data_IF_222915787322
#
_entry.id   IF_222915787322
#
_cell.length_a   1.000
_cell.length_b   1.000
_cell.length_c   1.000
_cell.angle_alpha   90.00
_cell.angle_beta   90.00
_cell.angle_gamma   90.00
#
_symmetry.space_group_name_H-M   'P 1'
#
loop_
_entity.id
_entity.type
_entity.pdbx_description
1 polymer ?
#
# COMPACT_ATOMS: atom_id res chain seq x y z
N UNK A 1 -1.46 -19.48 -34.09
CA UNK A 1 -1.27 -19.43 -32.72
C UNK A 1 -0.51 -18.80 -32.29
N UNK A 2 -1.36 -17.62 -31.64
CA UNK A 2 -0.32 -17.07 -30.22
C UNK A 2 0.12 -17.87 -28.85
N UNK A 3 1.27 -17.78 -29.03
CA UNK A 3 2.17 -18.19 -27.74
C UNK A 3 1.23 -17.44 -26.38
N UNK A 4 0.87 -18.70 -25.95
CA UNK A 4 0.36 -19.19 -24.47
C UNK A 4 1.54 -18.36 -23.26
N UNK A 5 1.13 -17.01 -22.80
CA UNK A 5 2.04 -16.32 -21.76
C UNK A 5 2.75 -17.18 -20.54
N UNK A 6 3.81 -17.32 -20.77
CA UNK A 6 4.25 -18.29 -19.45
C UNK A 6 3.97 -17.72 -17.94
N UNK A 7 3.45 -16.73 -17.94
CA UNK A 7 2.87 -16.00 -16.57
C UNK A 7 1.33 -15.80 -16.36
N UNK A 8 0.58 -15.93 -15.68
CA UNK A 8 -0.56 -15.56 -15.13
C UNK A 8 -1.16 -14.26 -15.74
N UNK A 9 -1.80 -13.50 -15.80
CA UNK A 9 -2.58 -12.43 -16.17
C UNK A 9 -2.51 -12.00 -14.54
N UNK A 10 -1.93 -10.95 -14.30
CA UNK A 10 -2.15 -10.20 -12.96
C UNK A 10 -2.80 -9.03 -12.81
N UNK A 11 -2.42 -8.63 -12.18
CA UNK A 11 -3.32 -6.88 -11.50
C UNK A 11 -2.18 -6.25 -10.77
N UNK A 12 -1.44 -4.80 -11.32
CA UNK A 12 -0.46 -3.89 -10.31
C UNK A 12 -1.90 -2.63 -9.60
N UNK A 13 -1.53 -3.02 -8.33
CA UNK A 13 -2.69 -1.86 -7.63
C UNK A 13 -1.70 -1.33 -6.24
N UNK A 14 -1.90 -0.34 -6.41
CA UNK A 14 -1.27 1.21 -5.28
C UNK A 14 -2.77 1.50 -4.60
N UNK A 15 -2.20 1.55 -3.47
CA UNK A 15 -3.16 2.06 -1.91
C UNK A 15 -2.39 2.24 -0.80
N UNK A 16 -3.37 3.42 -0.17
CA UNK A 16 -2.49 3.65 0.79
C UNK A 16 -3.95 3.82 1.92
N UNK A 17 -3.75 3.96 3.07
CA UNK A 17 -4.58 4.36 4.24
C UNK A 17 -4.63 5.36 5.30
N UNK A 18 -5.48 5.69 5.79
CA UNK A 18 -5.03 6.50 7.12
C UNK A 18 -5.86 5.97 7.92
N UNK A 19 -6.02 6.28 9.58
CA UNK A 19 -7.39 5.60 10.57
C UNK A 19 -9.00 6.08 10.12
N UNK A 20 -9.31 6.53 8.87
CA UNK A 20 -10.02 7.22 8.94
C UNK A 20 -10.94 5.99 7.43
N UNK A 21 -9.97 6.49 6.17
CA UNK A 21 -10.19 5.88 4.84
C UNK A 21 -9.07 5.62 4.35
N UNK A 22 -9.32 4.63 3.00
CA UNK A 22 -8.67 4.13 2.36
C UNK A 22 -8.10 4.99 1.40
N UNK A 23 -6.68 5.48 0.72
CA UNK A 23 -6.77 6.11 -0.66
C UNK A 23 -6.46 5.31 -1.55
N UNK A 24 -6.94 5.06 -2.76
CA UNK A 24 -6.84 3.67 -4.09
C UNK A 24 -8.25 3.17 -4.14
N UNK A 25 -8.66 2.28 -4.74
CA UNK A 25 -7.51 1.28 -5.14
C UNK A 25 -7.00 2.15 -6.42
N UNK A 26 -5.54 2.96 -6.57
CA UNK A 26 -4.92 2.67 -7.69
C UNK A 26 -4.07 1.76 -8.76
N UNK A 27 -5.09 1.54 -9.68
CA UNK A 27 -4.42 0.45 -11.02
C UNK A 27 -3.53 1.04 -12.05
N UNK A 28 -2.22 0.10 -11.82
CA UNK A 28 -0.78 0.61 -12.25
C UNK A 28 -1.00 -0.07 -13.95
N UNK A 29 -1.07 0.60 -14.95
CA UNK A 29 -1.69 0.12 -16.37
C UNK A 29 -1.42 0.73 -17.22
N UNK A 30 -1.18 0.01 -19.08
CA UNK A 30 -1.34 0.71 -19.75
C UNK A 30 -2.13 0.66 -20.62
N UNK A 31 -2.62 1.89 -21.67
CA UNK A 31 -3.93 1.38 -22.20
C UNK A 31 -3.85 0.10 -23.92
N UNK A 32 -3.56 -0.21 -23.99
CA UNK A 32 -3.38 -0.73 -25.41
C UNK A 32 -5.16 -1.05 -26.03
N UNK A 33 -4.84 -1.10 -27.47
CA UNK A 33 -6.38 -1.42 -28.31
C UNK A 33 -6.67 -3.03 -27.81
N UNK A 34 -5.83 -4.26 -27.22
CA UNK A 34 -6.40 -5.39 -26.89
C UNK A 34 -7.21 -4.91 -25.24
N UNK A 35 -7.12 -4.06 -24.73
CA UNK A 35 -7.52 -3.71 -23.45
C UNK A 35 -6.57 -3.37 -22.58
N UNK A 36 -6.76 -3.03 -21.21
CA UNK A 36 -5.73 -2.60 -20.21
C UNK A 36 -4.73 -3.62 -19.91
N UNK A 37 -3.06 -3.73 -19.62
CA UNK A 37 -2.29 -4.33 -19.39
C UNK A 37 -2.08 -3.53 -18.25
N UNK A 38 -1.27 -4.64 -17.07
CA UNK A 38 -1.00 -4.49 -15.40
C UNK A 38 0.73 -3.91 -16.30
N UNK A 39 1.12 -2.96 -15.05
CA UNK A 39 2.88 -2.58 -15.32
C UNK A 39 3.30 -2.54 -14.62
N UNK A 40 4.91 -2.54 -14.65
CA UNK A 40 5.55 -2.41 -13.00
C UNK A 40 5.59 -0.87 -12.86
N UNK A 41 5.27 -0.99 -11.74
CA UNK A 41 5.46 0.49 -11.10
C UNK A 41 7.34 1.22 -10.92
N UNK A 42 7.27 1.88 -12.34
CA UNK A 42 8.53 2.43 -12.18
C UNK A 42 8.57 4.42 -11.37
N UNK A 43 9.78 4.42 -11.33
CA UNK A 43 9.55 5.68 -10.71
C UNK A 43 9.04 6.76 -10.95
N UNK A 44 8.85 6.85 -12.79
CA UNK A 44 8.40 8.02 -13.40
C UNK A 44 6.67 8.02 -12.82
N UNK A 45 5.87 6.15 -13.24
CA UNK A 45 4.66 6.23 -13.00
C UNK A 45 4.30 6.17 -11.72
N UNK A 46 4.88 5.97 -10.49
CA UNK A 46 5.03 6.21 -9.28
C UNK A 46 4.68 8.00 -8.88
N UNK A 47 5.42 8.66 -9.67
CA UNK A 47 5.73 10.13 -9.45
C UNK A 47 4.38 10.05 -9.96
N UNK A 48 3.97 9.73 -11.45
CA UNK A 48 2.50 10.34 -11.99
C UNK A 48 1.23 10.10 -11.24
N UNK A 49 1.24 9.06 -10.22
CA UNK A 49 0.30 8.39 -9.77
C UNK A 49 -0.05 9.24 -8.27
N UNK A 50 1.29 9.62 -7.59
CA UNK A 50 1.20 10.40 -6.97
C UNK A 50 1.11 11.84 -6.81
N UNK A 51 1.23 12.80 -8.30
CA UNK A 51 1.20 13.87 -8.80
C UNK A 51 -0.66 14.30 -9.12
N UNK A 52 -1.32 12.81 -9.95
CA UNK A 52 -2.26 12.94 -10.50
C UNK A 52 -3.45 12.59 -9.71
N UNK A 53 -3.52 11.27 -8.49
CA UNK A 53 -4.27 10.52 -7.88
C UNK A 53 -4.33 11.07 -6.21
N UNK A 54 -3.49 10.54 -5.68
CA UNK A 54 -2.41 10.63 -4.53
C UNK A 54 -2.53 12.11 -3.43
N UNK A 55 -1.88 12.71 -4.13
CA UNK A 55 -2.12 14.06 -3.70
C UNK A 55 -3.61 14.89 -3.75
N UNK A 56 -4.15 14.90 -4.41
CA UNK A 56 -5.26 15.19 -5.37
C UNK A 56 -6.85 15.15 -4.51
N UNK A 57 -6.79 13.12 -4.38
CA UNK A 57 -7.43 12.32 -3.22
C UNK A 57 -7.53 13.28 -2.10
N UNK A 58 -5.89 13.55 -0.95
CA UNK A 58 -5.83 13.79 0.10
C UNK A 58 -6.52 15.22 0.33
N UNK A 59 -5.57 16.46 -0.89
CA UNK A 59 -6.33 17.83 -1.31
C UNK A 59 -7.79 18.00 -0.72
N UNK A 60 -8.48 16.96 -1.56
CA UNK A 60 -9.71 16.79 -1.52
C UNK A 60 -10.43 16.68 -0.09
N UNK A 61 -9.99 15.67 0.39
CA UNK A 61 -10.35 15.62 2.11
C UNK A 61 -9.59 16.57 3.35
N UNK A 62 -8.88 17.45 2.71
CA UNK A 62 -8.37 19.00 3.62
C UNK A 62 -7.19 18.28 4.27
N UNK A 63 -6.48 17.25 4.11
CA UNK A 63 -5.82 16.62 4.90
C UNK A 63 -4.78 16.35 4.70
N UNK A 64 -3.88 16.91 3.46
CA UNK A 64 -2.30 16.81 2.64
C UNK A 64 -1.60 17.76 4.08
N UNK A 65 -1.84 18.79 4.26
CA UNK A 65 -0.73 19.58 5.59
C UNK A 65 -1.20 18.97 6.70
N UNK A 66 -1.81 17.77 7.41
CA UNK A 66 -1.71 16.98 8.82
C UNK A 66 -1.06 15.50 8.29
N UNK A 67 -1.08 15.26 7.05
CA UNK A 67 -0.47 13.65 6.84
C UNK A 67 0.96 13.58 7.00
N UNK A 68 0.80 12.60 8.07
CA UNK A 68 2.41 11.89 8.24
C UNK A 68 2.58 10.91 6.91
N UNK A 69 3.08 11.27 5.84
CA UNK A 69 3.17 9.79 4.50
C UNK A 69 4.00 8.59 4.96
N UNK A 70 3.86 7.85 4.86
CA UNK A 70 5.28 6.61 5.18
C UNK A 70 5.06 5.52 3.93
N UNK A 71 5.98 5.25 3.70
CA UNK A 71 6.52 4.08 2.69
C UNK A 71 7.84 3.12 2.42
N UNK A 72 7.67 2.10 2.27
CA UNK A 72 8.96 1.37 2.23
C UNK A 72 10.40 1.83 1.04
N UNK A 73 11.16 1.01 1.46
CA UNK A 73 12.67 1.42 0.55
C UNK A 73 11.98 0.83 -0.86
N UNK A 74 11.13 0.54 -1.42
CA UNK A 74 11.25 0.28 -2.64
C UNK A 74 11.61 1.12 -3.73
N UNK A 75 12.69 0.88 -4.91
CA UNK A 75 13.28 1.68 -6.05
C UNK A 75 12.28 2.54 -6.42
N UNK A 76 11.20 2.67 -6.68
CA UNK A 76 10.66 3.89 -7.49
C UNK A 76 10.40 4.89 -6.03
N UNK A 77 10.30 4.18 -5.06
CA UNK A 77 9.81 5.53 -4.03
C UNK A 77 10.45 6.37 -3.27
N UNK A 78 12.20 6.08 -3.78
CA UNK A 78 12.85 7.39 -3.55
C UNK A 78 13.68 7.60 -4.32
N UNK A 79 13.66 7.90 -5.86
CA UNK A 79 14.04 8.63 -6.96
C UNK A 79 13.73 10.12 -6.84
N UNK A 80 14.99 10.83 -7.34
CA UNK A 80 15.20 12.14 -6.80
C UNK A 80 13.83 12.99 -7.07
N UNK A 81 12.83 12.72 -8.33
CA UNK A 81 11.99 13.41 -8.66
C UNK A 81 10.73 13.19 -7.93
N UNK A 82 10.90 11.84 -7.26
CA UNK A 82 9.71 11.14 -6.24
C UNK A 82 9.80 12.24 -5.04
N UNK A 83 11.23 12.26 -4.59
CA UNK A 83 11.33 13.18 -3.11
C UNK A 83 11.15 14.39 -3.51
N UNK A 84 11.66 15.09 -4.41
CA UNK A 84 11.11 16.53 -4.60
C UNK A 84 9.75 16.55 -4.63
N UNK A 85 8.98 15.72 -4.96
CA UNK A 85 7.37 15.95 -4.87
C UNK A 85 6.95 15.83 -3.55
N UNK A 86 7.66 15.14 -3.04
CA UNK A 86 6.53 14.34 -1.66
C UNK A 86 7.19 15.91 -0.79
N UNK A 87 8.40 16.06 -0.27
CA UNK A 87 8.70 17.39 0.18
C UNK A 87 7.94 18.36 -0.27
N UNK A 88 7.82 18.60 -1.58
CA UNK A 88 6.85 20.07 -2.13
C UNK A 88 5.67 20.01 -1.24
N UNK A 89 4.87 18.50 -0.87
CA UNK A 89 3.44 18.83 -0.39
C UNK A 89 3.59 18.44 1.42
N UNK A 90 4.55 17.01 1.58
CA UNK A 90 4.01 16.99 2.59
C UNK A 90 5.39 17.84 4.02
N UNK A 91 6.17 18.22 3.13
CA UNK A 91 7.35 18.84 4.55
C UNK A 91 8.77 17.39 4.65
N UNK A 92 9.67 17.77 4.76
CA UNK A 92 10.81 16.41 4.86
C UNK A 92 10.39 15.88 6.53
N UNK A 93 9.81 16.65 7.25
CA UNK A 93 9.93 16.24 9.04
C UNK A 93 8.29 15.23 8.73
N UNK A 94 7.69 15.47 7.90
CA UNK A 94 6.22 14.57 7.54
C UNK A 94 6.87 13.38 6.55
N UNK A 95 7.74 13.01 6.06
CA UNK A 95 7.75 11.42 5.57
C UNK A 95 8.73 10.70 6.40
N UNK A 96 8.34 9.76 6.52
CA UNK A 96 8.87 8.31 6.49
C UNK A 96 8.94 7.08 5.39
N UNK A 97 10.35 7.50 4.90
CA UNK A 97 10.78 6.86 3.81
C UNK A 97 12.05 7.03 3.48
N UNK A 98 12.82 5.94 2.77
CA UNK A 98 14.17 5.81 2.46
C UNK A 98 14.71 7.03 1.75
N UNK A 99 15.93 7.63 2.79
CA UNK A 99 16.54 9.10 2.38
C UNK A 99 15.83 10.43 2.52
N UNK A 100 14.89 9.87 3.70
CA UNK A 100 14.04 11.63 4.49
C UNK A 100 15.06 11.42 5.89
N UNK A 101 14.76 12.14 6.48
CA UNK A 101 15.56 12.14 8.04
C UNK A 101 14.64 11.39 8.94
N UNK A 102 13.29 10.92 8.98
CA UNK A 102 12.77 9.76 9.66
C UNK A 102 13.19 8.58 8.38
N UNK A 103 14.33 7.84 8.39
CA UNK A 103 14.46 7.23 7.16
C UNK A 103 13.39 5.71 7.92
N UNK A 104 13.31 5.06 6.63
CA UNK A 104 12.42 3.88 6.58
C UNK A 104 13.62 2.74 6.75
N UNK A 105 13.74 1.49 7.92
CA UNK A 105 14.53 0.65 7.49
C UNK A 105 14.80 -0.38 6.42
N UNK A 106 15.55 -1.15 6.19
CA UNK A 106 15.66 -1.88 5.10
C UNK A 106 14.98 -3.38 5.90
N UNK A 107 14.01 -4.14 4.62
CA UNK A 107 13.81 -5.43 5.20
C UNK A 107 12.79 -5.16 5.75
N UNK A 108 12.23 -4.03 6.41
CA UNK A 108 11.22 -4.39 7.87
C UNK A 108 9.44 -4.43 6.77
N UNK A 109 9.43 -5.35 6.44
CA UNK A 109 7.42 -5.37 6.19
C UNK A 109 6.57 -5.64 7.30
N UNK A 110 7.09 -5.97 8.85
CA UNK A 110 6.18 -5.89 9.72
C UNK A 110 5.84 -4.49 10.31
N UNK A 111 6.71 -3.42 9.65
CA UNK A 111 6.59 -2.16 9.98
C UNK A 111 5.59 -1.58 9.08
N UNK A 112 5.16 -2.27 7.90
CA UNK A 112 4.09 -1.46 7.19
C UNK A 112 2.37 -1.99 7.32
N UNK A 113 1.27 -1.41 7.54
CA UNK A 113 0.19 -1.95 7.84
C UNK A 113 -0.02 -2.29 6.28
N UNK A 114 -0.25 -2.18 5.47
CA UNK A 114 -0.68 -2.41 3.74
C UNK A 114 0.58 -3.83 3.92
N UNK A 115 1.78 -4.09 4.04
CA UNK A 115 2.20 -5.37 3.74
C UNK A 115 1.83 -6.36 4.92
N UNK A 116 1.60 -6.15 6.37
CA UNK A 116 1.63 -6.93 7.38
C UNK A 116 -0.41 -7.23 7.46
N UNK A 117 -0.76 -6.88 6.50
CA UNK A 117 -2.50 -6.91 6.76
C UNK A 117 -3.23 -6.71 5.34
N UNK A 118 -3.05 -5.31 4.79
CA UNK A 118 -3.80 -5.36 3.84
C UNK A 118 -3.65 -5.96 2.67
N UNK A 119 -2.54 -6.23 2.47
CA UNK A 119 -2.09 -7.23 1.00
C UNK A 119 -3.02 -8.28 1.44
N UNK A 120 -2.28 -9.28 2.29
CA UNK A 120 -3.12 -10.55 3.09
C UNK A 120 -4.73 -10.72 3.10
N UNK A 121 -5.22 -9.72 3.97
CA UNK A 121 -6.94 -9.33 3.74
C UNK A 121 -6.92 -9.36 2.35
N UNK A 122 -6.92 -8.79 1.63
CA UNK A 122 -7.05 -8.77 0.01
C UNK A 122 -6.57 -9.94 -0.89
N UNK A 123 -5.94 -10.68 -1.00
CA UNK A 123 -5.47 -11.82 -1.76
C UNK A 123 -6.64 -13.04 -0.91
N UNK A 124 -6.68 -12.91 0.32
CA UNK A 124 -7.61 -14.10 1.05
C UNK A 124 -8.83 -14.14 0.64
N UNK A 125 -9.62 -12.48 0.48
CA UNK A 125 -10.68 -12.53 0.01
C UNK A 125 -11.54 -12.44 -1.31
N UNK A 126 -10.30 -12.19 -2.02
CA UNK A 126 -10.72 -11.90 -3.78
C UNK A 126 -10.48 -12.99 -4.63
N UNK A 127 -9.14 -14.24 -4.14
CA UNK A 127 -9.34 -15.46 -4.28
C UNK A 127 -9.70 -16.09 -3.46
N UNK A 128 -11.04 -15.99 -2.77
CA UNK A 128 -11.79 -16.73 -2.10
C UNK A 128 -13.04 -17.91 -2.94
N UNK A 129 -13.10 -17.49 -4.25
CA UNK A 129 -13.68 -18.21 -5.53
C UNK A 129 -13.39 -18.25 -6.95
N UNK A 130 -13.90 -18.69 -7.62
CA UNK A 130 -13.34 -18.07 -9.33
C UNK A 130 -13.56 -17.06 -9.83
N UNK A 131 -11.92 -16.36 -10.54
CA UNK A 131 -12.20 -15.36 -10.90
C UNK A 131 -12.26 -15.59 -12.55
N UNK A 132 -13.36 -15.02 -13.30
CA UNK A 132 -13.36 -14.93 -14.74
C UNK A 132 -12.14 -14.21 -15.70
N UNK A 133 -12.59 -13.20 -14.93
CA UNK A 133 -11.26 -12.01 -16.12
C UNK A 133 -10.73 -10.96 -14.82
N UNK A 134 -9.65 -10.68 -15.59
CA UNK A 134 -8.88 -9.53 -14.93
C UNK A 134 -9.78 -7.92 -14.31
N UNK A 135 -11.19 -7.81 -15.15
CA UNK A 135 -12.21 -6.91 -14.99
C UNK A 135 -12.39 -7.16 -13.68
N UNK A 136 -13.34 -8.28 -13.23
CA UNK A 136 -13.67 -8.78 -12.00
C UNK A 136 -12.99 -8.76 -10.60
N UNK A 137 -11.41 -9.44 -11.39
CA UNK A 137 -10.64 -9.42 -9.93
C UNK A 137 -10.50 -7.55 -9.66
N UNK A 138 -10.28 -6.57 -10.51
CA UNK A 138 -10.55 -5.50 -10.31
C UNK A 138 -11.89 -4.95 -9.48
N UNK A 139 -12.74 -4.99 -9.94
CA UNK A 139 -13.86 -5.08 -9.26
C UNK A 139 -14.11 -5.37 -7.83
N UNK A 140 -13.70 -6.62 -7.62
CA UNK A 140 -13.71 -7.37 -6.68
C UNK A 140 -12.80 -6.33 -5.54
N UNK A 141 -11.29 -6.16 -6.02
CA UNK A 141 -10.61 -5.41 -5.22
C UNK A 141 -11.11 -3.84 -4.85
N UNK A 142 -12.01 -3.20 -5.95
CA UNK A 142 -12.19 -2.40 -5.20
C UNK A 142 -13.67 -2.34 -4.08
N UNK A 143 -14.25 -2.97 -4.59
CA UNK A 143 -15.71 -3.54 -3.61
C UNK A 143 -15.10 -3.87 -2.43
N UNK A 144 -13.89 -4.82 -2.02
CA UNK A 144 -13.31 -5.00 -0.78
C UNK A 144 -13.06 -3.77 -0.38
N UNK A 145 -11.86 -3.33 -0.62
CA UNK A 145 -11.58 -2.08 -0.37
C UNK A 145 -12.73 -0.81 0.14
N UNK A 146 -13.37 -0.48 -0.87
CA UNK A 146 -14.50 0.37 -0.21
C UNK A 146 -15.72 -0.24 0.58
N UNK A 147 -15.64 -1.66 1.46
CA UNK A 147 -16.53 -2.18 2.36
C UNK A 147 -15.38 -2.55 3.69
N UNK A 148 -14.03 -2.11 3.68
CA UNK A 148 -13.22 -1.76 4.97
C UNK A 148 -14.03 -0.80 5.66
N UNK A 149 -13.92 -1.08 7.19
CA UNK A 149 -14.91 -0.25 7.69
C UNK A 149 -13.74 0.82 8.62
N UNK A 150 -13.86 1.83 9.22
CA UNK A 150 -12.88 3.13 9.97
C UNK A 150 -12.69 2.25 11.26
N UNK A 151 -13.49 1.77 11.87
CA UNK A 151 -13.11 0.35 12.60
C UNK A 151 -11.59 -0.51 12.50
N UNK A 152 -12.06 -1.08 11.13
CA UNK A 152 -11.00 -1.87 11.41
C UNK A 152 -9.71 -1.31 10.50
N UNK A 153 -9.63 -0.09 10.30
CA UNK A 153 -8.43 1.05 9.85
C UNK A 153 -7.97 1.24 10.93
N UNK A 154 -9.02 1.63 12.18
CA UNK A 154 -7.95 1.95 13.53
C UNK A 154 -7.15 1.08 14.23
N UNK A 155 -8.08 -0.12 14.18
CA UNK A 155 -7.32 -1.72 14.91
C UNK A 155 -6.07 -1.45 14.24
N UNK A 156 -6.22 -1.31 13.19
CA UNK A 156 -4.73 -1.89 12.10
C UNK A 156 -3.62 -0.91 12.39
N UNK A 157 -4.20 0.19 12.75
CA UNK A 157 -3.11 1.59 13.08
C UNK A 157 -2.91 0.82 14.29
N UNK A 158 -3.74 0.68 15.53
CA UNK A 158 -3.29 0.29 17.06
C UNK A 158 -2.51 -0.83 16.99
N UNK A 159 -2.68 -1.81 16.29
CA UNK A 159 -1.34 -3.31 15.62
C UNK A 159 -0.13 -2.80 15.48
N UNK A 160 -0.24 -1.56 14.44
CA UNK A 160 1.18 -1.14 14.13
C UNK A 160 1.71 -0.52 15.15
N UNK A 161 1.22 0.20 16.43
CA UNK A 161 2.07 0.96 17.33
C UNK A 161 2.29 0.18 18.28
N UNK A 162 1.85 -1.14 18.72
CA UNK A 162 2.05 -1.94 18.85
C UNK A 162 3.10 -3.13 18.41
N UNK A 163 3.07 -3.23 17.26
CA UNK A 163 4.50 -3.87 16.43
C UNK A 163 5.77 -2.91 16.75
N UNK A 164 5.32 -1.49 16.81
CA UNK A 164 6.68 -0.64 16.93
C UNK A 164 7.23 -0.52 17.96
N UNK A 165 6.45 -0.71 18.98
CA UNK A 165 6.74 -0.48 20.37
C UNK A 165 7.79 -2.26 21.05
N UNK A 166 7.16 -3.41 20.51
CA UNK A 166 7.59 -4.70 20.72
C UNK A 166 8.77 -4.54 19.77
N UNK A 167 8.40 -3.83 18.11
CA UNK A 167 10.39 -4.09 17.48
C UNK A 167 11.49 -3.24 18.57
N UNK A 168 11.36 -2.24 18.95
CA UNK A 168 12.23 -1.48 19.73
C UNK A 168 12.41 -2.01 21.71
N UNK A 169 11.41 -3.34 22.11
CA UNK A 169 11.73 -3.74 23.26
C UNK A 169 12.61 -4.79 23.01
N UNK A 170 12.66 -5.44 21.76
CA UNK A 170 13.28 -6.68 20.62
C UNK A 170 14.57 -6.22 20.45
N UNK A 171 15.48 -4.78 20.40
CA UNK A 171 16.59 -4.28 19.45
C UNK A 171 16.36 -4.05 18.27
N UNK A 172 14.95 -4.01 17.62
CA UNK A 172 15.10 -4.18 16.06
C UNK A 172 15.23 -5.68 15.45
N UNK A 173 14.71 -6.53 16.27
CA UNK A 173 14.70 -7.57 15.76
C UNK A 173 13.33 -7.93 15.13
N UNK A 174 13.43 -9.39 14.20
CA UNK A 174 11.65 -9.79 13.33
C UNK A 174 11.12 -10.01 14.77
N UNK A 175 10.02 -9.79 14.77
CA UNK A 175 8.48 -9.92 15.72
C UNK A 175 7.70 -11.16 15.09
N UNK A 176 7.41 -11.68 13.94
CA UNK A 176 6.54 -12.59 13.70
C UNK A 176 6.66 -13.74 15.04
N UNK A 177 7.52 -14.21 15.30
CA UNK A 177 7.56 -15.30 16.28
C UNK A 177 7.24 -15.16 17.78
N UNK A 178 7.55 -13.53 18.14
CA UNK A 178 6.08 -13.07 18.71
C UNK A 178 5.12 -12.68 18.94
N UNK A 179 4.02 -12.57 17.84
CA UNK A 179 2.81 -12.29 17.52
C UNK A 179 1.97 -13.43 17.52
N UNK A 180 2.73 -14.94 17.47
CA UNK A 180 1.81 -15.83 17.32
C UNK A 180 1.23 -16.74 18.63
N UNK A 181 1.40 -15.79 19.72
CA UNK A 181 0.62 -15.96 20.86
C UNK A 181 -0.40 -15.49 21.36
N UNK A 182 -1.38 -14.31 20.28
CA UNK A 182 -2.30 -14.01 20.77
C UNK A 182 -2.88 -14.26 18.88
N UNK A 183 -4.03 -15.20 19.00
CA UNK A 183 -4.59 -15.83 17.82
C UNK A 183 -5.31 -14.63 17.06
N UNK A 184 -4.88 -14.72 15.96
CA UNK A 184 -5.37 -13.45 14.79
C UNK A 184 -6.63 -13.76 14.95
N UNK A 185 -7.47 -12.27 15.74
CA UNK A 185 -8.46 -12.13 15.51
C UNK A 185 -8.69 -11.76 13.74
N UNK A 186 -8.99 -13.01 13.05
CA UNK A 186 -9.77 -12.95 12.05
C UNK A 186 -10.49 -11.36 12.62
N UNK A 187 -10.36 -10.58 11.42
CA UNK A 187 -11.07 -9.02 11.06
C UNK A 187 -12.37 -9.58 10.48
N UNK A 188 -13.21 -10.26 10.21
CA UNK A 188 -14.20 -10.53 9.85
C UNK A 188 -15.10 -9.52 9.68
#
# INVERSE_FOLDING_TARGET
>A
MQPLPLHSHCVTVCCGFTAAFIVGSFFVEEIYPSGPVACTVSGTRYKSLLRNQLIPALQQRGCVDSTILMQDGAPPHFVTPVKQLLNLHFGNDRIISRHFPTAWPPRSPDFNPCDFWLWGYLKDIVHGGPIASLAELKNRITQHIHNITTETLLSVLEHAVLRLQLIREKGGQHIEHFLSKSKPTSFS
#
